data_IF_820563344022
#
_entry.id   IF_820563344022
#
_cell.length_a   1.000
_cell.length_b   1.000
_cell.length_c   1.000
_cell.angle_alpha   90.00
_cell.angle_beta   90.00
_cell.angle_gamma   90.00
#
_symmetry.space_group_name_H-M   'P 1'
#
loop_
_entity.id
_entity.type
_entity.pdbx_description
1 polymer ?
#
# COMPACT_ATOMS: atom_id res chain seq x y z
N UNK A 1 4.11 5.83 -2.33
CA UNK A 1 4.63 7.06 -2.97
C UNK A 1 4.07 7.41 -4.33
N UNK A 2 4.59 6.06 -5.14
CA UNK A 2 4.19 6.28 -6.34
C UNK A 2 2.87 6.57 -6.55
N UNK A 3 2.17 5.76 -5.73
CA UNK A 3 0.46 6.14 -5.50
C UNK A 3 0.00 7.17 -5.06
N UNK A 4 0.63 7.79 -3.91
CA UNK A 4 0.27 9.36 -3.64
C UNK A 4 0.30 10.11 -4.74
N UNK A 5 1.38 10.27 -5.47
CA UNK A 5 1.83 11.04 -6.85
C UNK A 5 0.93 10.77 -7.32
N UNK A 6 0.14 10.00 -7.73
CA UNK A 6 -0.92 9.47 -8.66
C UNK A 6 -2.40 9.82 -8.15
N UNK A 7 -3.02 9.57 -6.74
CA UNK A 7 -3.76 10.04 -6.65
C UNK A 7 -3.77 11.81 -6.44
N UNK A 8 -2.91 12.21 -5.75
CA UNK A 8 -2.54 13.29 -5.74
C UNK A 8 -3.37 14.46 -7.14
N UNK A 9 -2.65 13.89 -8.21
CA UNK A 9 -2.79 14.43 -9.47
C UNK A 9 -3.89 14.27 -10.08
N UNK A 10 -5.09 12.88 -9.91
CA UNK A 10 -6.05 13.01 -9.83
C UNK A 10 -7.15 13.52 -9.39
N UNK A 11 -6.96 13.38 -8.32
CA UNK A 11 -7.75 14.38 -6.69
C UNK A 11 -7.38 16.09 -6.65
N UNK A 12 -6.41 16.57 -7.33
CA UNK A 12 -5.73 17.74 -7.34
C UNK A 12 -7.16 19.02 -8.25
N UNK A 13 -7.90 18.21 -9.64
CA UNK A 13 -9.09 19.28 -9.76
C UNK A 13 -10.19 19.16 -9.03
N UNK A 14 -10.08 18.06 -8.36
CA UNK A 14 -12.17 17.83 -7.38
C UNK A 14 -11.51 18.85 -6.53
N UNK A 15 -10.08 19.10 -6.00
CA UNK A 15 -10.07 19.46 -4.61
C UNK A 15 -10.32 21.61 -5.30
N UNK A 16 -9.73 21.98 -6.54
CA UNK A 16 -9.22 22.91 -6.93
C UNK A 16 -11.04 23.76 -7.10
N UNK A 17 -11.54 22.87 -7.58
CA UNK A 17 -13.27 23.02 -8.11
C UNK A 17 -13.87 22.94 -6.86
N UNK A 18 -13.75 22.39 -5.27
CA UNK A 18 -14.45 22.87 -4.13
C UNK A 18 -13.42 23.98 -3.61
N UNK A 19 -12.36 24.77 -3.92
CA UNK A 19 -11.74 25.40 -3.22
C UNK A 19 -10.99 25.22 -2.11
N UNK A 20 -10.41 23.70 -1.88
CA UNK A 20 -9.62 23.30 -1.35
C UNK A 20 -8.11 22.89 -1.89
N UNK A 21 -6.76 23.59 -0.50
CA UNK A 21 -5.80 23.32 -1.06
C UNK A 21 -5.65 21.61 -0.88
N UNK A 22 -4.14 21.47 -1.72
CA UNK A 22 -3.82 20.19 -1.77
C UNK A 22 -2.72 19.91 -1.29
N UNK A 23 -1.95 18.87 -0.97
CA UNK A 23 -0.39 18.93 -0.82
C UNK A 23 -0.30 17.16 -0.75
N UNK A 24 1.32 16.76 -0.96
CA UNK A 24 1.44 15.57 -0.72
C UNK A 24 3.25 15.64 0.25
N UNK A 25 3.07 14.96 1.44
CA UNK A 25 3.97 14.97 1.84
C UNK A 25 4.59 13.21 2.61
N UNK A 26 5.71 13.36 1.82
CA UNK A 26 5.73 11.69 2.10
C UNK A 26 7.33 11.81 1.72
N UNK A 27 8.44 11.06 2.55
CA UNK A 27 10.07 11.15 2.08
C UNK A 27 10.79 11.44 1.16
N UNK A 28 10.14 11.81 0.12
CA UNK A 28 11.00 12.37 -0.72
C UNK A 28 10.37 13.86 -1.12
N UNK A 29 9.62 14.25 0.26
CA UNK A 29 9.01 15.81 -0.03
C UNK A 29 10.34 16.41 0.47
N UNK A 30 10.97 18.03 -0.54
CA UNK A 30 12.23 18.62 -0.42
C UNK A 30 11.57 19.51 1.66
N UNK A 31 12.81 19.99 1.72
CA UNK A 31 12.90 20.69 2.64
C UNK A 31 12.02 22.09 2.91
N UNK A 32 12.24 22.77 1.79
CA UNK A 32 11.09 24.13 1.08
C UNK A 32 9.76 23.51 1.12
N UNK A 33 9.30 21.88 0.74
CA UNK A 33 8.02 22.01 0.80
C UNK A 33 7.11 21.51 2.19
N UNK A 34 8.13 21.00 2.84
CA UNK A 34 7.78 20.17 4.12
C UNK A 34 7.74 21.37 5.65
N UNK A 35 8.59 22.90 4.96
CA UNK A 35 8.23 23.80 5.88
C UNK A 35 7.36 24.52 5.25
N UNK A 36 6.96 24.91 4.31
CA UNK A 36 5.49 25.45 3.56
C UNK A 36 4.25 24.69 3.76
N UNK A 37 4.10 23.43 3.91
CA UNK A 37 3.06 22.16 4.27
C UNK A 37 3.08 23.00 5.74
N UNK A 38 4.00 23.08 6.54
CA UNK A 38 3.99 23.04 8.13
C UNK A 38 3.70 24.45 8.66
N UNK A 39 3.96 25.66 8.11
CA UNK A 39 3.47 26.73 7.63
C UNK A 39 2.17 27.01 7.80
N UNK A 40 1.72 26.22 6.54
CA UNK A 40 0.68 26.76 5.92
C UNK A 40 -0.61 25.05 5.73
N UNK A 41 -0.49 24.72 6.80
CA UNK A 41 -1.41 23.09 6.46
C UNK A 41 -2.24 23.23 5.25
N UNK A 42 -2.39 22.16 4.58
CA UNK A 42 -3.43 21.71 3.49
C UNK A 42 -4.65 21.63 4.10
N UNK A 43 -5.82 21.83 3.35
CA UNK A 43 -7.37 21.02 3.71
C UNK A 43 -7.14 19.33 3.72
N UNK A 44 -6.51 19.16 2.36
CA UNK A 44 -6.34 17.95 2.25
C UNK A 44 -4.90 17.43 2.19
N UNK A 45 -4.12 16.51 2.76
CA UNK A 45 -2.87 15.84 2.93
C UNK A 45 -2.97 14.44 2.27
N UNK A 46 -1.98 13.99 1.46
CA UNK A 46 -1.59 13.33 0.83
C UNK A 46 -0.64 12.72 1.45
N UNK A 47 -0.44 11.32 2.02
CA UNK A 47 0.61 10.87 2.87
C UNK A 47 1.01 9.20 3.33
N UNK A 48 1.96 8.85 3.54
CA UNK A 48 2.31 7.27 4.14
C UNK A 48 2.32 7.32 5.54
N UNK A 49 1.80 6.00 5.99
CA UNK A 49 1.97 5.69 7.13
C UNK A 49 2.95 6.00 8.28
N UNK A 50 4.33 6.16 7.86
CA UNK A 50 5.88 6.47 7.68
C UNK A 50 5.37 7.84 8.15
N UNK A 51 5.19 8.82 7.22
CA UNK A 51 5.10 9.96 7.43
C UNK A 51 4.23 10.29 8.46
N UNK A 52 3.19 9.88 8.48
CA UNK A 52 2.00 10.36 9.68
C UNK A 52 2.63 9.80 10.98
N UNK A 53 3.69 9.03 11.34
CA UNK A 53 4.05 8.92 12.29
C UNK A 53 4.78 9.67 12.84
N UNK A 54 5.75 10.57 11.39
CA UNK A 54 6.52 11.90 12.01
C UNK A 54 5.65 12.81 12.58
N UNK A 55 4.31 13.30 11.53
CA UNK A 55 3.80 14.41 11.61
C UNK A 55 2.86 14.58 12.95
N UNK A 56 2.37 13.43 14.10
CA UNK A 56 2.39 13.80 15.33
C UNK A 56 2.74 13.60 15.86
N UNK A 57 4.67 13.92 15.82
CA UNK A 57 5.23 14.26 17.19
C UNK A 57 6.05 15.80 16.91
N UNK A 58 5.44 16.51 16.00
CA UNK A 58 5.17 18.50 15.66
C UNK A 58 4.45 18.66 16.23
N UNK A 59 4.58 19.52 17.00
CA UNK A 59 3.65 20.64 17.88
C UNK A 59 2.89 21.34 16.58
N UNK A 60 3.51 21.85 15.67
CA UNK A 60 2.82 22.73 14.94
C UNK A 60 1.73 22.28 13.61
N UNK A 61 2.17 20.68 13.62
CA UNK A 61 1.34 19.51 12.98
C UNK A 61 0.01 19.39 13.65
N UNK A 62 0.45 18.82 15.12
CA UNK A 62 -0.66 18.68 16.34
C UNK A 62 -1.58 19.82 15.77
N UNK A 63 -1.36 20.77 16.23
CA UNK A 63 -2.04 22.25 16.13
C UNK A 63 -3.14 21.90 14.76
N UNK A 64 -2.92 21.70 13.29
CA UNK A 64 -3.43 21.38 12.49
C UNK A 64 -4.09 20.25 12.44
N UNK A 65 -4.04 18.97 13.05
CA UNK A 65 -4.26 17.76 12.98
C UNK A 65 -5.30 17.35 13.98
N UNK A 66 -5.52 18.77 14.54
CA UNK A 66 -6.39 18.72 15.84
C UNK A 66 -8.25 18.71 15.18
N UNK A 67 -7.71 19.55 13.94
CA UNK A 67 -8.91 19.94 13.42
C UNK A 67 -9.45 19.28 12.28
N UNK A 68 -8.85 17.79 12.45
CA UNK A 68 -9.19 17.34 11.24
C UNK A 68 -10.29 16.10 10.95
N UNK A 69 -11.36 16.02 10.29
CA UNK A 69 -12.64 15.26 10.73
C UNK A 69 -12.47 14.18 9.79
N UNK A 70 -12.02 13.35 8.85
CA UNK A 70 -11.82 12.66 7.93
C UNK A 70 -10.65 11.94 7.83
N UNK A 71 -10.12 10.94 7.69
CA UNK A 71 -9.00 9.90 7.13
C UNK A 71 -9.42 8.88 6.14
N UNK A 72 -8.44 9.09 5.23
CA UNK A 72 -9.22 7.83 4.17
C UNK A 72 -7.67 7.33 4.04
N UNK A 73 -7.69 5.56 4.05
CA UNK A 73 -7.07 4.31 3.80
C UNK A 73 -7.15 3.90 2.43
N UNK A 74 -6.56 3.62 1.95
CA UNK A 74 -6.33 3.09 0.16
C UNK A 74 -5.38 2.00 0.11
N UNK A 75 -6.06 1.04 -0.22
CA UNK A 75 -5.65 0.06 -0.89
C UNK A 75 -5.34 -0.93 0.86
N UNK A 76 -6.66 -1.15 1.18
CA UNK A 76 -6.48 -1.58 2.83
C UNK A 76 -5.69 -3.07 2.87
N UNK A 77 -6.21 -3.89 2.15
CA UNK A 77 -5.80 -5.19 1.64
C UNK A 77 -3.85 -5.26 1.94
N UNK A 78 -3.27 -4.19 1.57
CA UNK A 78 -1.98 -4.29 1.53
C UNK A 78 -1.21 -4.26 3.23
N UNK A 79 -2.40 -3.48 4.17
CA UNK A 79 -2.00 -3.01 5.48
C UNK A 79 -2.22 -4.40 6.08
N UNK A 80 -2.97 -5.01 6.32
CA UNK A 80 -3.66 -6.01 6.99
C UNK A 80 -2.33 -6.96 7.25
N UNK A 81 -1.74 -7.72 6.52
CA UNK A 81 -0.69 -8.28 6.99
C UNK A 81 0.60 -7.65 7.59
N UNK A 82 1.31 -6.65 7.50
CA UNK A 82 2.30 -5.99 7.56
C UNK A 82 2.01 -5.62 8.40
N UNK A 83 3.34 -5.20 9.61
CA UNK A 83 4.07 -4.21 10.61
C UNK A 83 3.72 -2.65 10.56
N UNK A 84 3.48 -2.41 9.09
CA UNK A 84 3.11 -0.88 8.28
C UNK A 84 1.65 -0.63 8.76
N UNK A 85 0.95 -2.23 8.49
CA UNK A 85 -0.62 -1.66 8.71
C UNK A 85 -0.90 -1.48 10.40
N UNK A 86 0.21 -2.14 11.08
CA UNK A 86 0.27 -1.99 12.95
C UNK A 86 0.44 -0.71 13.12
N UNK A 87 1.40 -0.15 12.93
CA UNK A 87 1.99 0.95 12.56
C UNK A 87 0.79 2.16 11.92
N UNK A 88 -0.09 1.69 11.10
CA UNK A 88 -0.79 3.09 10.93
C UNK A 88 -2.12 2.79 12.18
N UNK A 89 -2.59 1.89 12.59
CA UNK A 89 -3.85 1.38 12.97
C UNK A 89 -3.21 1.90 14.04
N UNK A 90 -2.00 2.10 15.14
CA UNK A 90 -1.78 3.03 16.18
C UNK A 90 -2.03 4.37 15.95
N UNK A 91 -1.00 4.90 15.08
CA UNK A 91 -1.38 6.23 14.48
C UNK A 91 -2.61 6.66 14.03
N UNK A 92 -3.38 6.57 13.80
CA UNK A 92 -5.22 6.62 13.47
C UNK A 92 -5.43 6.70 15.06
N UNK A 93 -5.08 5.71 16.06
CA UNK A 93 -5.71 5.87 17.31
C UNK A 93 -4.88 7.31 18.22
N UNK A 94 -3.47 7.82 17.50
CA UNK A 94 -3.14 8.56 18.08
C UNK A 94 -3.61 9.99 17.59
N UNK A 95 -3.98 9.85 16.51
CA UNK A 95 -4.32 10.95 15.47
C UNK A 95 -5.70 11.37 16.03
N UNK A 96 -6.87 10.05 16.14
CA UNK A 96 -8.07 10.40 16.97
C UNK A 96 -7.80 11.37 18.70
N UNK A 97 -7.00 10.66 18.75
CA UNK A 97 -6.87 11.11 20.60
C UNK A 97 -6.18 12.33 20.46
N UNK A 98 -5.56 13.04 18.88
CA UNK A 98 -5.19 14.87 19.15
C UNK A 98 -6.46 15.45 18.15
N UNK A 99 -7.54 14.59 17.76
CA UNK A 99 -8.98 15.62 17.50
C UNK A 99 -9.65 16.17 17.89
N UNK A 100 -10.06 17.14 18.11
CA UNK A 100 -11.08 18.23 18.74
C UNK A 100 -12.78 17.15 18.27
N UNK A 101 -12.78 16.50 16.95
CA UNK A 101 -13.89 16.01 16.55
C UNK A 101 -13.78 14.61 16.40
N UNK A 102 -14.91 13.53 16.05
CA UNK A 102 -14.90 12.46 16.10
C UNK A 102 -14.20 12.48 14.28
N UNK A 103 -13.49 11.30 14.22
CA UNK A 103 -12.64 11.31 13.25
C UNK A 103 -13.48 10.34 11.75
N UNK A 104 -14.40 10.45 11.03
CA UNK A 104 -14.99 9.35 10.22
C UNK A 104 -13.90 8.58 9.39
N UNK A 105 -13.52 7.93 9.43
CA UNK A 105 -12.47 6.70 8.41
C UNK A 105 -12.90 5.52 7.74
N UNK A 106 -12.25 5.92 6.65
CA UNK A 106 -12.81 5.15 5.17
C UNK A 106 -11.82 4.62 4.73
N UNK A 107 -11.90 3.44 4.20
CA UNK A 107 -11.00 2.42 4.04
C UNK A 107 -11.67 1.98 2.67
N UNK A 108 -10.71 1.86 1.49
CA UNK A 108 -10.35 1.33 -0.05
C UNK A 108 -10.01 0.19 -0.27
N UNK A 109 -10.22 -1.01 -0.59
CA UNK A 109 -9.51 -1.89 -1.55
C UNK A 109 -10.48 -2.74 -1.87
N UNK A 110 -9.39 -3.20 -3.24
CA UNK A 110 -10.05 -4.20 -4.37
C UNK A 110 -10.50 -5.95 -3.66
N UNK A 111 -9.54 -6.43 -3.44
CA UNK A 111 -9.12 -7.34 -2.76
C UNK A 111 -9.19 -7.67 -1.58
N UNK A 112 -10.12 -7.85 -0.80
CA UNK A 112 -10.65 -8.58 0.52
C UNK A 112 -11.06 -9.58 0.26
N UNK A 113 -10.14 -11.11 1.02
CA UNK A 113 -11.21 -12.11 1.57
C UNK A 113 -11.70 -11.53 2.68
N UNK A 114 -11.60 -11.21 4.13
CA UNK A 114 -11.92 -11.05 5.38
C UNK A 114 -12.58 -9.62 5.71
N UNK A 115 -13.48 -9.22 4.74
CA UNK A 115 -14.05 -7.74 4.66
C UNK A 115 -14.24 -7.13 6.38
N UNK A 116 -14.77 -8.38 7.06
CA UNK A 116 -15.47 -7.96 8.53
C UNK A 116 -13.87 -7.48 9.38
N UNK A 117 -12.88 -8.38 9.00
CA UNK A 117 -11.69 -7.77 10.11
C UNK A 117 -11.05 -6.75 9.07
N UNK A 118 -11.16 -6.41 8.14
CA UNK A 118 -10.50 -5.72 7.49
C UNK A 118 -11.33 -3.99 8.02
N UNK A 119 -12.30 -4.13 8.04
CA UNK A 119 -13.35 -2.87 8.59
C UNK A 119 -12.71 -2.56 10.08
N UNK A 120 -12.79 -3.86 10.62
CA UNK A 120 -12.79 -3.57 11.95
C UNK A 120 -10.81 -2.94 12.23
N UNK A 121 -10.17 -3.62 11.34
CA UNK A 121 -8.53 -2.95 11.23
C UNK A 121 -8.56 -1.39 10.74
N UNK A 122 -9.43 -1.15 10.13
CA UNK A 122 -9.55 0.64 9.61
C UNK A 122 -10.28 1.39 10.82
N UNK A 123 -11.20 0.77 11.11
CA UNK A 123 -11.77 1.59 11.98
C UNK A 123 -11.64 1.23 13.84
N UNK A 124 -10.88 0.06 14.22
CA UNK A 124 -10.65 0.11 15.62
C UNK A 124 -11.93 -1.35 15.94
N UNK A 125 -11.40 -1.21 17.44
CA UNK A 125 -12.40 -2.00 18.36
C UNK A 125 -13.38 -1.81 18.91
N UNK A 126 -13.70 -0.30 18.80
CA UNK A 126 -14.84 0.36 19.29
C UNK A 126 -15.51 1.20 18.32
N UNK A 127 -15.67 0.93 17.13
CA UNK A 127 -16.25 1.76 16.43
C UNK A 127 -17.02 0.57 15.35
N UNK A 128 -18.41 1.32 15.15
CA UNK A 128 -19.21 0.70 14.38
C UNK A 128 -18.83 0.87 12.67
N UNK A 129 -18.82 -0.24 11.66
CA UNK A 129 -18.00 -0.15 10.42
C UNK A 129 -19.23 -0.52 9.72
N UNK A 130 -19.41 0.09 8.43
CA UNK A 130 -20.30 0.27 7.24
C UNK A 130 -19.31 -0.56 6.06
N UNK A 131 -19.54 -2.01 6.05
CA UNK A 131 -19.30 -2.44 4.52
C UNK A 131 -20.13 -2.30 3.57
N UNK A 132 -19.76 -1.16 2.63
CA UNK A 132 -20.02 -1.31 1.29
C UNK A 132 -19.25 -2.22 0.39
N UNK A 133 -20.14 -3.40 -0.22
CA UNK A 133 -19.29 -4.48 -1.06
C UNK A 133 -19.78 -4.02 -2.47
N UNK A 134 -19.15 -3.93 -3.84
CA UNK A 134 -19.75 -4.24 -5.24
C UNK A 134 -19.32 -5.79 -5.25
N UNK A 135 -20.81 -5.98 -5.65
CA UNK A 135 -20.96 -7.61 -6.19
C UNK A 135 -20.60 -7.65 -7.40
N UNK A 136 -20.89 -7.01 -8.47
CA UNK A 136 -20.51 -6.65 -9.96
C UNK A 136 -19.71 -8.18 -10.38
N UNK A 137 -19.61 -9.08 -10.70
CA UNK A 137 -19.13 -9.71 -11.38
C UNK A 137 -18.15 -9.56 -12.64
N UNK A 138 -17.13 -8.86 -12.95
CA UNK A 138 -16.70 -8.21 -13.93
C UNK A 138 -15.81 -9.93 -14.68
N UNK A 139 -16.29 -10.10 -15.74
CA UNK A 139 -15.84 -11.03 -16.94
C UNK A 139 -14.65 -11.01 -17.37
N UNK A 140 -13.78 -11.91 -16.54
CA UNK A 140 -12.15 -12.02 -17.02
C UNK A 140 -12.25 -13.13 -17.63
N UNK A 141 -11.30 -12.05 -19.22
CA UNK A 141 -11.42 -13.11 -20.29
C UNK A 141 -9.72 -13.63 -20.14
N UNK A 142 -9.35 -14.75 -19.65
CA UNK A 142 -8.06 -14.96 -19.21
C UNK A 142 -7.80 -16.07 -20.03
N UNK A 143 -6.43 -16.66 -20.96
CA UNK A 143 -5.91 -17.44 -21.53
C UNK A 143 -5.00 -18.32 -20.68
N UNK A 144 -4.75 -19.22 -20.67
CA UNK A 144 -3.35 -19.78 -20.12
C UNK A 144 -3.13 -20.75 -20.95
N UNK A 145 -1.68 -20.44 -21.45
CA UNK A 145 -0.68 -21.24 -22.10
C UNK A 145 0.26 -21.81 -21.40
N UNK A 146 0.20 -23.39 -21.90
CA UNK A 146 1.72 -24.05 -21.31
C UNK A 146 2.57 -24.16 -22.57
N UNK A 147 3.96 -23.82 -22.60
CA UNK A 147 4.77 -23.97 -23.35
C UNK A 147 6.04 -25.07 -23.12
N UNK A 148 6.07 -26.25 -23.57
CA UNK A 148 7.08 -26.82 -23.45
C UNK A 148 8.56 -26.70 -24.15
N UNK A 149 8.85 -25.89 -23.16
CA UNK A 149 10.13 -25.76 -23.91
C UNK A 149 11.00 -24.44 -22.95
N UNK A 150 11.75 -23.46 -23.38
CA UNK A 150 12.37 -22.95 -22.24
C UNK A 150 11.80 -21.50 -22.26
N UNK A 151 12.58 -20.64 -21.56
CA UNK A 151 11.94 -19.09 -21.40
C UNK A 151 11.84 -18.18 -22.63
N UNK A 152 13.28 -18.88 -23.84
CA UNK A 152 13.21 -18.05 -24.96
C UNK A 152 12.30 -18.56 -25.74
N UNK A 153 11.45 -19.74 -25.82
CA UNK A 153 10.24 -20.44 -26.72
C UNK A 153 8.82 -19.44 -25.91
N UNK A 154 9.00 -19.16 -24.70
CA UNK A 154 7.79 -18.67 -23.43
C UNK A 154 8.06 -17.03 -24.97
N UNK A 155 9.21 -16.39 -24.77
CA UNK A 155 9.24 -15.26 -25.37
C UNK A 155 8.89 -14.95 -26.54
N UNK A 156 8.97 -16.28 -27.63
CA UNK A 156 8.88 -16.10 -29.17
C UNK A 156 7.00 -16.60 -29.37
N UNK A 157 6.78 -17.43 -27.89
CA UNK A 157 4.84 -17.25 -28.25
C UNK A 157 4.41 -15.85 -27.73
N UNK A 158 4.94 -15.19 -26.88
CA UNK A 158 4.75 -13.59 -26.50
C UNK A 158 4.44 -12.92 -27.41
N UNK A 159 5.72 -12.85 -28.37
CA UNK A 159 5.59 -11.77 -29.54
C UNK A 159 5.04 -12.69 -30.72
N UNK A 160 4.52 -13.62 -31.01
CA UNK A 160 3.65 -14.51 -31.45
C UNK A 160 2.06 -13.80 -31.29
N UNK A 161 1.62 -13.81 -29.93
CA UNK A 161 0.47 -13.37 -29.05
C UNK A 161 0.33 -12.17 -29.45
N UNK A 162 0.85 -11.06 -29.09
CA UNK A 162 1.07 -9.83 -29.68
C UNK A 162 1.44 -9.42 -30.65
N UNK A 163 1.84 -9.55 -31.68
CA UNK A 163 2.09 -9.12 -32.80
C UNK A 163 0.38 -9.66 -33.72
N UNK A 164 0.05 -11.20 -33.12
CA UNK A 164 -1.09 -11.30 -33.78
C UNK A 164 -2.65 -10.13 -33.32
N UNK A 165 -2.47 -9.85 -32.28
CA UNK A 165 -3.42 -9.12 -31.80
C UNK A 165 -3.45 -7.50 -32.23
N UNK A 166 -2.10 -7.44 -32.84
CA UNK A 166 -1.72 -5.66 -32.81
C UNK A 166 -2.34 -4.69 -32.54
N UNK A 167 -2.31 -4.26 -31.04
CA UNK A 167 -2.78 -3.35 -30.31
C UNK A 167 -2.00 -2.31 -30.31
N UNK A 168 -2.47 -1.37 -30.13
CA UNK A 168 -1.99 0.12 -30.36
C UNK A 168 -2.01 0.88 -28.92
N UNK A 169 -1.63 -0.24 -27.50
CA UNK A 169 -1.90 0.58 -26.48
C UNK A 169 -0.20 -0.29 -25.67
N UNK A 170 -0.38 0.06 -24.72
CA UNK A 170 0.97 -0.60 -23.78
C UNK A 170 0.28 -2.09 -23.23
N UNK A 171 0.77 -2.84 -23.33
CA UNK A 171 0.85 -4.40 -22.61
C UNK A 171 1.82 -4.16 -21.03
N UNK A 172 1.07 -5.02 -20.13
CA UNK A 172 1.91 -5.30 -19.09
C UNK A 172 2.16 -6.61 -19.16
N UNK A 173 3.54 -6.97 -19.01
CA UNK A 173 4.03 -8.44 -18.90
C UNK A 173 4.39 -8.46 -17.44
N UNK A 174 4.09 -9.23 -16.54
CA UNK A 174 4.13 -9.59 -15.08
C UNK A 174 5.24 -10.69 -15.00
N UNK A 175 6.56 -10.65 -14.23
CA UNK A 175 7.46 -11.52 -13.36
C UNK A 175 7.13 -11.56 -12.35
N UNK A 176 7.41 -12.54 -11.72
CA UNK A 176 7.38 -13.23 -10.16
C UNK A 176 8.35 -12.41 -9.52
N UNK A 177 9.66 -12.30 -10.08
CA UNK A 177 11.39 -12.16 -9.95
C UNK A 177 11.54 -10.89 -10.76
N UNK A 178 12.73 -9.89 -9.99
CA UNK A 178 13.61 -9.69 -11.08
C UNK A 178 14.49 -9.63 -11.91
N UNK A 179 15.23 -10.86 -11.82
CA UNK A 179 15.83 -11.63 -12.53
C UNK A 179 14.83 -12.34 -13.77
N UNK A 180 13.96 -13.03 -13.48
CA UNK A 180 13.01 -13.27 -14.47
C UNK A 180 12.56 -12.02 -15.33
N UNK A 181 12.32 -10.59 -14.77
CA UNK A 181 12.14 -9.12 -15.98
C UNK A 181 13.24 -9.01 -17.14
N UNK A 182 14.35 -9.31 -16.05
CA UNK A 182 15.73 -8.20 -17.11
C UNK A 182 15.52 -9.49 -17.74
N UNK A 183 15.71 -10.82 -17.58
CA UNK A 183 16.28 -12.03 -18.52
C UNK A 183 15.16 -11.86 -19.64
N UNK A 184 14.06 -12.16 -19.12
CA UNK A 184 12.57 -11.48 -20.24
C UNK A 184 12.64 -10.81 -21.50
N UNK A 185 12.93 -9.49 -20.75
CA UNK A 185 13.06 -8.74 -21.44
C UNK A 185 14.44 -8.32 -22.36
N UNK A 186 15.46 -8.62 -22.20
CA UNK A 186 16.56 -9.13 -22.57
C UNK A 186 16.22 -10.11 -24.37
N UNK A 187 15.67 -11.18 -24.32
CA UNK A 187 15.22 -12.27 -25.10
C UNK A 187 14.28 -11.30 -25.80
N UNK A 188 13.17 -10.45 -25.35
CA UNK A 188 12.39 -10.17 -26.39
C UNK A 188 12.88 -8.78 -26.69
N UNK A 189 14.04 -7.63 -26.47
CA UNK A 189 14.23 -6.97 -27.16
C UNK A 189 14.99 -7.44 -28.26
N UNK A 190 16.00 -8.82 -27.94
CA UNK A 190 16.89 -9.56 -29.39
C UNK A 190 15.82 -10.07 -30.03
N UNK A 191 14.84 -10.60 -29.89
CA UNK A 191 14.03 -11.34 -31.14
C UNK A 191 12.82 -10.68 -31.61
N UNK A 192 12.57 -9.22 -30.90
CA UNK A 192 11.22 -8.26 -31.96
C UNK A 192 11.79 -7.18 -32.05
N UNK A 193 10.82 -6.72 -32.45
CA UNK A 193 10.91 -4.63 -32.95
C UNK A 193 9.42 -3.85 -32.08
N UNK A 194 9.05 -4.75 -31.40
CA UNK A 194 7.91 -4.57 -30.29
C UNK A 194 9.46 -3.47 -29.16
N UNK A 195 8.55 -2.10 -29.24
CA UNK A 195 9.34 -1.23 -27.87
C UNK A 195 9.13 -2.13 -26.76
N UNK A 196 10.55 -2.33 -26.02
CA UNK A 196 10.32 -3.15 -24.53
C UNK A 196 10.86 -2.27 -23.96
N UNK A 197 10.20 -1.93 -22.95
CA UNK A 197 10.60 -1.35 -21.23
C UNK A 197 10.41 -2.15 -20.09
N UNK A 198 11.38 -1.60 -18.75
CA UNK A 198 11.67 -2.34 -17.95
C UNK A 198 11.09 -2.11 -16.63
N UNK A 199 10.26 -1.86 -15.53
CA UNK A 199 9.53 -1.47 -14.45
C UNK A 199 9.91 -2.63 -13.14
N UNK A 200 10.50 -2.34 -11.85
CA UNK A 200 11.05 -2.90 -10.94
C UNK A 200 11.56 -1.67 -10.19
N UNK A 201 11.58 -2.28 -8.58
CA UNK A 201 12.15 -1.29 -7.44
C UNK A 201 13.57 -0.87 -7.65
N UNK A 202 14.53 -1.87 -8.19
CA UNK A 202 15.43 -1.48 -8.39
C UNK A 202 16.28 -0.65 -9.29
N UNK A 203 15.22 0.08 -10.23
CA UNK A 203 15.80 0.69 -11.06
C UNK A 203 15.62 2.93 -10.57
N UNK A 204 16.42 3.33 -11.16
CA UNK A 204 16.34 4.66 -10.79
C UNK A 204 15.09 5.24 -10.63
N UNK A 205 14.92 6.29 -9.83
CA UNK A 205 13.54 7.19 -9.76
C UNK A 205 13.56 8.01 -11.48
N UNK A 206 14.06 7.88 -11.81
CA UNK A 206 14.01 8.92 -13.36
C UNK A 206 13.69 7.96 -14.24
N UNK A 207 14.27 6.33 -14.69
CA UNK A 207 13.97 5.32 -15.36
C UNK A 207 12.36 5.03 -15.09
N UNK A 208 12.16 4.87 -13.40
CA UNK A 208 10.83 4.83 -13.20
C UNK A 208 9.39 5.47 -13.93
N UNK A 209 10.06 6.97 -13.86
CA UNK A 209 9.06 7.88 -14.21
C UNK A 209 9.22 8.22 -15.69
N UNK A 210 10.08 7.57 -16.18
CA UNK A 210 9.55 7.75 -17.56
C UNK A 210 8.98 6.41 -18.63
N UNK A 211 9.09 4.89 -17.72
CA UNK A 211 8.04 4.27 -18.06
C UNK A 211 6.95 5.08 -17.58
N UNK A 212 6.33 4.92 -16.68
CA UNK A 212 5.20 5.14 -15.84
C UNK A 212 4.34 6.42 -16.63
N UNK A 213 5.54 7.62 -17.70
CA UNK A 213 4.78 8.36 -18.15
C UNK A 213 4.14 8.03 -19.59
N UNK A 214 5.21 6.98 -20.19
CA UNK A 214 4.78 6.35 -21.15
C UNK A 214 3.70 5.50 -21.36
N UNK A 215 3.53 4.75 -20.43
CA UNK A 215 2.33 3.89 -20.20
C UNK A 215 0.86 4.80 -19.86
N UNK A 216 1.54 5.71 -19.54
CA UNK A 216 0.40 6.85 -19.50
C UNK A 216 -0.11 7.87 -20.55
N UNK A 217 0.96 8.25 -21.39
CA UNK A 217 0.64 8.48 -22.96
C UNK A 217 0.44 7.13 -23.28
N UNK A 218 -0.27 5.80 -23.31
CA UNK A 218 -0.90 4.73 -24.12
C UNK A 218 0.56 4.58 -25.29
N UNK A 219 1.68 5.07 -25.16
CA UNK A 219 2.62 4.25 -26.21
C UNK A 219 2.65 2.83 -25.79
N UNK A 220 2.79 2.28 -27.71
CA UNK A 220 2.79 1.44 -27.68
C UNK A 220 3.71 0.41 -27.39
N UNK A 221 3.71 -0.70 -26.73
CA UNK A 221 5.41 -1.34 -26.17
C UNK A 221 4.79 -2.36 -25.19
N UNK A 222 5.63 -3.46 -24.86
CA UNK A 222 5.51 -4.75 -23.78
C UNK A 222 6.40 -3.61 -22.48
N UNK A 223 5.49 -3.62 -21.22
CA UNK A 223 6.19 -3.40 -20.19
C UNK A 223 6.98 -4.59 -19.28
N UNK A 224 7.97 -4.81 -19.36
CA UNK A 224 8.07 -5.93 -18.26
C UNK A 224 8.40 -5.94 -16.77
N UNK A 225 7.23 -6.06 -15.56
CA UNK A 225 7.50 -5.37 -14.43
C UNK A 225 7.17 -6.22 -13.73
N UNK A 226 7.51 -6.22 -12.52
CA UNK A 226 7.02 -7.44 -10.86
C UNK A 226 6.38 -6.33 -10.53
N UNK A 227 5.95 -6.86 -9.26
CA UNK A 227 4.80 -6.17 -8.53
C UNK A 227 5.31 -4.29 -8.04
N UNK A 228 5.81 -4.28 -8.86
CA UNK A 228 5.80 -2.19 -8.87
C UNK A 228 5.09 -1.50 -9.64
N UNK A 229 4.44 -2.28 -10.65
CA UNK A 229 2.82 -1.61 -11.69
C UNK A 229 1.68 -2.58 -10.93
N UNK A 230 1.84 -3.30 -10.14
CA UNK A 230 0.63 -3.98 -9.12
C UNK A 230 -0.54 -2.70 -8.80
N UNK A 231 -0.13 -2.24 -8.12
CA UNK A 231 -1.05 -1.70 -7.07
C UNK A 231 -1.12 0.10 -7.67
N UNK A 232 -2.57 0.74 -7.71
CA UNK A 232 -3.11 2.00 -7.79
C UNK A 232 -2.67 3.04 -8.74
N UNK A 233 -1.47 2.61 -9.87
CA UNK A 233 -1.30 3.61 -10.44
C UNK A 233 -2.33 3.98 -11.52
N UNK A 234 -2.93 5.14 -12.10
CA UNK A 234 -3.38 5.65 -13.28
C UNK A 234 -2.41 5.42 -14.59
N UNK A 235 -1.89 4.31 -15.01
CA UNK A 235 -1.10 3.89 -16.21
C UNK A 235 -2.21 3.74 -17.32
N UNK A 236 -3.50 4.67 -17.69
CA UNK A 236 -3.60 4.59 -18.93
C UNK A 236 -4.26 3.24 -19.23
N UNK A 237 -4.64 3.05 -20.10
CA UNK A 237 -5.69 2.26 -20.85
C UNK A 237 -4.63 1.00 -21.54
N UNK A 238 -4.46 -0.18 -20.78
CA UNK A 238 -3.69 -1.33 -21.45
C UNK A 238 -5.22 -1.87 -21.84
N UNK A 239 -4.72 -2.58 -22.99
CA UNK A 239 -5.59 -3.13 -23.44
C UNK A 239 -5.36 -5.40 -22.97
N UNK A 240 -4.32 -5.18 -22.86
CA UNK A 240 -3.89 -7.12 -22.42
C UNK A 240 -2.52 -6.67 -21.36
N UNK A 241 -2.94 -7.73 -20.22
CA UNK A 241 -2.00 -7.69 -19.13
C UNK A 241 -1.29 -9.25 -19.50
N UNK A 242 -0.33 -9.30 -19.00
CA UNK A 242 0.75 -11.19 -19.58
C UNK A 242 1.32 -11.32 -18.32
N UNK A 243 0.88 -12.56 -18.24
CA UNK A 243 1.80 -13.07 -16.72
C UNK A 243 2.95 -14.67 -17.36
N UNK A 244 4.18 -14.12 -17.02
CA UNK A 244 4.74 -15.09 -16.95
C UNK A 244 5.08 -15.57 -15.72
N UNK A 245 4.43 -17.58 -16.04
CA UNK A 245 4.43 -18.14 -14.56
C UNK A 245 3.25 -17.75 -13.47
N UNK A 246 2.98 -18.58 -12.89
CA UNK A 246 1.76 -18.23 -12.30
C UNK A 246 1.55 -16.87 -10.90
N UNK A 247 0.84 -15.98 -10.93
CA UNK A 247 0.64 -15.06 -10.49
C UNK A 247 0.31 -15.21 -8.86
N UNK A 248 0.44 -16.47 -8.18
CA UNK A 248 0.73 -16.95 -6.96
C UNK A 248 -1.06 -16.92 -6.10
N UNK A 249 -1.74 -15.74 -6.15
CA UNK A 249 -2.39 -15.35 -5.84
C UNK A 249 -3.53 -14.98 -6.17
N UNK A 250 -5.15 -15.14 -6.23
CA UNK A 250 -5.97 -14.32 -7.04
C UNK A 250 -6.07 -12.77 -6.49
N UNK A 251 -5.55 -12.48 -5.67
CA UNK A 251 -6.25 -10.97 -5.09
C UNK A 251 -4.85 -10.67 -6.30
N UNK A 252 -3.71 -10.45 -6.06
CA UNK A 252 -2.75 -10.36 -7.25
C UNK A 252 -3.37 -10.50 -8.54
N UNK A 253 -3.85 -11.37 -8.79
CA UNK A 253 -4.58 -11.32 -10.37
C UNK A 253 -5.48 -10.36 -10.57
N UNK A 254 -6.30 -10.23 -10.08
CA UNK A 254 -7.92 -9.58 -10.00
C UNK A 254 -6.95 -7.93 -10.13
N UNK A 255 -5.87 -7.19 -9.19
CA UNK A 255 -5.75 -6.28 -9.01
C UNK A 255 -4.79 -5.53 -10.74
N UNK A 256 -3.88 -6.77 -10.91
CA UNK A 256 -3.19 -6.90 -12.19
C UNK A 256 -3.71 -6.80 -13.12
N UNK A 257 -4.83 -7.64 -13.61
CA UNK A 257 -6.04 -7.74 -15.21
C UNK A 257 -6.85 -6.18 -14.48
N UNK A 258 -7.27 -5.90 -13.52
CA UNK A 258 -8.11 -5.01 -13.29
C UNK A 258 -7.58 -3.78 -13.35
N UNK A 259 -6.09 -3.50 -14.02
CA UNK A 259 -5.27 -2.43 -14.79
C UNK A 259 -5.97 -2.53 -16.20
N UNK A 260 -6.14 -3.00 -16.82
CA UNK A 260 -6.82 -3.23 -18.11
C UNK A 260 -7.74 -2.27 -18.13
N UNK A 261 -8.13 -1.40 -19.00
CA UNK A 261 -9.35 -0.47 -19.37
C UNK A 261 -10.30 -0.52 -20.58
N UNK A 262 -11.11 -1.57 -19.65
CA UNK A 262 -12.34 -1.32 -20.84
C UNK A 262 -13.83 -0.60 -19.98
N UNK A 263 -14.49 0.37 -20.69
CA UNK A 263 -15.40 0.45 -20.27
C UNK A 263 -16.41 -0.62 -19.33
N UNK A 264 -17.90 -0.17 -18.71
CA UNK A 264 -17.87 -0.97 -17.18
C UNK A 264 -18.83 -2.14 -18.24
N UNK A 265 -18.88 -2.66 -19.47
CA UNK A 265 -19.37 -3.83 -20.37
C UNK A 265 -18.05 -4.53 -21.01
N UNK A 266 -16.90 -4.66 -20.66
CA UNK A 266 -16.15 -4.96 -21.66
C UNK A 266 -15.11 -5.56 -21.00
N UNK A 267 -14.33 -7.15 -21.12
CA UNK A 267 -13.74 -7.73 -20.61
C UNK A 267 -12.45 -7.30 -20.56
N UNK A 268 -11.77 -7.62 -18.98
CA UNK A 268 -10.05 -7.45 -18.79
C UNK A 268 -9.61 -8.61 -19.69
N UNK A 269 -8.53 -8.60 -20.75
CA UNK A 269 -8.09 -9.67 -21.34
C UNK A 269 -6.42 -10.25 -20.69
N UNK A 270 -6.44 -10.75 -20.38
CA UNK A 270 -5.46 -11.66 -19.37
C UNK A 270 -5.11 -12.83 -20.54
N UNK A 271 -3.37 -12.85 -20.25
CA UNK A 271 -2.59 -14.03 -20.39
C UNK A 271 -1.51 -14.73 -19.54
N UNK A 272 -2.30 -15.93 -18.90
CA UNK A 272 -1.08 -16.72 -18.22
C UNK A 272 -0.04 -17.58 -19.22
N UNK A 273 1.19 -17.48 -19.06
CA UNK A 273 2.26 -18.24 -19.91
C UNK A 273 3.25 -18.87 -19.08
N UNK A 274 3.24 -19.75 -19.36
CA UNK A 274 4.65 -20.93 -18.29
C UNK A 274 4.56 -21.83 -19.00
N UNK A 275 6.18 -22.13 -18.97
CA UNK A 275 6.54 -22.92 -19.19
C UNK A 275 6.80 -24.48 -17.62
N UNK A 276 6.06 -24.14 -16.63
CA UNK A 276 6.41 -25.19 -15.46
C UNK A 276 4.81 -25.25 -15.83
N UNK A 277 4.39 -26.77 -15.66
CA UNK A 277 3.36 -27.31 -15.22
C UNK A 277 2.73 -27.01 -14.27
N UNK A 278 3.91 -26.63 -12.96
CA UNK A 278 3.33 -26.18 -11.63
C UNK A 278 2.66 -25.10 -11.58
N UNK A 279 3.15 -24.15 -12.33
CA UNK A 279 2.43 -22.63 -12.32
C UNK A 279 1.07 -22.80 -13.52
N UNK A 280 1.33 -23.83 -14.33
CA UNK A 280 -0.33 -24.07 -14.93
C UNK A 280 -0.79 -24.53 -14.41
N UNK A 281 -1.17 -25.76 -13.37
CA UNK A 281 -2.00 -25.95 -12.23
C UNK A 281 -2.46 -24.91 -11.67
N UNK A 282 -1.36 -24.34 -11.06
CA UNK A 282 -1.65 -23.38 -9.60
C UNK A 282 -2.54 -22.02 -10.27
N UNK A 283 -2.54 -21.57 -11.76
CA UNK A 283 -3.09 -20.90 -12.74
C UNK A 283 -4.24 -21.12 -12.72
N UNK A 284 -4.45 -21.98 -13.30
CA UNK A 284 -5.94 -22.74 -13.44
C UNK A 284 -6.73 -22.56 -11.49
N UNK A 285 -6.24 -23.11 -10.79
CA UNK A 285 -6.54 -23.03 -9.45
C UNK A 285 -6.99 -21.84 -9.01
N UNK A 286 -5.83 -20.44 -9.92
CA UNK A 286 -6.69 -19.20 -9.11
C UNK A 286 -7.70 -18.86 -10.09
N UNK A 287 -7.85 -19.24 -11.65
CA UNK A 287 -8.87 -18.61 -12.10
C UNK A 287 -10.36 -19.28 -11.76
N UNK A 288 -10.18 -20.30 -10.99
CA UNK A 288 -11.26 -20.88 -11.01
C UNK A 288 -12.01 -20.03 -9.47
N UNK A 289 -10.97 -19.93 -8.39
CA UNK A 289 -11.31 -18.91 -7.04
C UNK A 289 -11.80 -17.85 -7.21
N UNK A 290 -11.51 -17.34 -8.99
CA UNK A 290 -11.92 -15.61 -9.50
C UNK A 290 -13.61 -15.83 -9.75
N UNK A 291 -13.60 -17.54 -10.31
CA UNK A 291 -15.20 -17.76 -10.85
C UNK A 291 -16.27 -17.82 -9.87
N UNK A 292 -15.56 -18.09 -9.01
CA UNK A 292 -16.02 -18.65 -7.20
C UNK A 292 -16.26 -17.41 -6.88
N UNK A 293 -15.41 -16.54 -7.03
CA UNK A 293 -15.35 -15.48 -5.89
C UNK A 293 -14.35 -15.51 -4.94
N UNK A 294 -13.71 -16.18 -4.67
CA UNK A 294 -12.81 -16.53 -3.54
C UNK A 294 -11.60 -15.95 -3.10
N UNK A 295 -11.26 -14.92 -2.80
CA UNK A 295 -10.33 -14.12 -2.67
C UNK A 295 -9.88 -14.67 -1.55
N UNK A 296 -8.20 -14.90 -1.12
CA UNK A 296 -7.80 -14.99 -0.30
C UNK A 296 -7.77 -14.57 1.26
N UNK A 297 -7.57 -14.79 2.29
CA UNK A 297 -8.25 -14.32 3.44
C UNK A 297 -6.32 -13.38 3.97
N UNK A 298 -6.65 -12.12 4.57
CA UNK A 298 -5.72 -11.47 5.15
C UNK A 298 -5.41 -11.63 6.46
N UNK A 299 -4.64 -12.37 6.85
CA UNK A 299 -4.55 -12.30 8.42
C UNK A 299 -3.52 -11.46 9.14
N UNK A 300 -4.42 -10.75 9.69
CA UNK A 300 -4.01 -9.47 10.52
C UNK A 300 -2.82 -9.32 11.00
N UNK A 301 -1.69 -8.47 11.42
CA UNK A 301 -0.49 -9.13 11.43
C UNK A 301 -0.49 -8.50 12.59
N UNK A 302 -0.90 -9.43 14.10
CA UNK A 302 -1.63 -8.76 15.45
C UNK A 302 -0.43 -8.64 16.68
N UNK A 303 -0.33 -8.03 17.01
CA UNK A 303 0.57 -7.46 18.52
C UNK A 303 2.48 -7.21 18.24
N UNK A 304 2.63 -6.40 17.12
CA UNK A 304 3.93 -6.34 17.05
C UNK A 304 4.66 -5.09 18.18
N UNK A 305 5.00 -5.96 19.22
CA UNK A 305 5.73 -5.00 20.16
C UNK A 305 6.72 -4.06 20.32
N UNK A 306 7.28 -4.34 19.43
CA UNK A 306 8.52 -3.43 18.78
C UNK A 306 8.08 -2.21 18.02
N UNK A 307 6.57 -2.20 17.08
CA UNK A 307 5.99 -1.48 16.53
C UNK A 307 5.55 -0.33 17.68
N UNK A 308 5.00 -0.99 18.85
CA UNK A 308 4.13 -0.92 20.43
C UNK A 308 5.22 0.06 20.62
N UNK A 309 6.67 -0.32 21.32
CA UNK A 309 7.81 0.43 21.86
C UNK A 309 8.08 1.58 20.91
N UNK A 310 7.91 1.57 19.85
CA UNK A 310 8.27 3.10 18.75
C UNK A 310 7.29 4.20 19.28
N UNK A 311 5.95 3.23 18.98
CA UNK A 311 4.97 4.50 19.34
C UNK A 311 4.46 4.82 20.64
N UNK A 312 5.64 4.07 21.68
CA UNK A 312 5.36 5.14 23.05
C UNK A 312 6.41 5.74 23.27
N UNK A 313 7.65 5.60 22.46
CA UNK A 313 8.16 6.80 22.55
C UNK A 313 7.59 8.22 21.99
N UNK A 314 7.05 7.80 20.53
CA UNK A 314 6.06 8.79 20.00
C UNK A 314 5.12 9.38 20.83
N UNK A 315 4.42 8.95 21.69
CA UNK A 315 3.87 9.34 22.34
C UNK A 315 4.01 9.92 23.24
N UNK A 316 4.80 9.60 24.12
CA UNK A 316 5.59 10.25 25.31
C UNK A 316 6.00 12.09 24.27
N UNK A 317 6.37 11.52 23.41
CA UNK A 317 6.89 12.73 22.48
C UNK A 317 5.61 14.09 21.92
N UNK A 318 4.61 13.32 21.97
CA UNK A 318 2.90 13.62 21.39
C UNK A 318 2.40 14.49 22.35
N UNK A 319 2.64 13.89 23.70
CA UNK A 319 1.58 13.97 24.76
C UNK A 319 2.63 14.85 25.83
N UNK A 320 3.53 14.56 26.39
CA UNK A 320 4.73 15.15 27.70
C UNK A 320 4.14 13.52 28.36
N UNK A 321 3.92 13.77 29.59
CA UNK A 321 3.64 12.90 30.21
C UNK A 321 1.97 12.25 30.41
N UNK A 322 2.27 10.79 30.22
CA UNK A 322 0.70 10.21 30.05
C UNK A 322 0.76 8.89 31.30
N UNK A 323 -0.11 8.90 31.62
CA UNK A 323 -0.79 7.59 32.44
C UNK A 323 -0.46 6.08 31.75
N UNK A 324 -0.07 4.86 32.50
CA UNK A 324 -0.70 3.65 31.76
C UNK A 324 -1.86 3.53 31.41
N UNK A 325 -3.18 3.53 31.65
CA UNK A 325 -4.54 3.80 32.18
C UNK A 325 -4.73 4.09 30.66
N UNK A 326 -4.51 5.60 30.21
CA UNK A 326 -4.18 6.29 29.23
C UNK A 326 -4.03 5.98 27.57
N UNK A 327 -2.72 5.31 28.10
CA UNK A 327 -1.86 4.72 26.44
C UNK A 327 -2.25 3.39 26.41
N UNK A 328 -2.55 2.43 27.26
CA UNK A 328 -3.40 1.34 27.44
C UNK A 328 -4.64 1.57 26.63
N UNK A 329 -5.66 2.05 26.71
CA UNK A 329 -7.33 2.47 26.67
C UNK A 329 -6.83 2.74 25.03
N UNK A 330 -5.46 3.70 24.70
CA UNK A 330 -5.75 4.21 23.41
C UNK A 330 -4.89 3.41 22.77
N UNK A 331 -4.33 2.15 23.02
CA UNK A 331 -3.16 1.44 22.25
C UNK A 331 -4.52 0.17 22.07
N UNK A 332 -5.15 -0.15 22.66
CA UNK A 332 -5.73 -1.43 22.75
C UNK A 332 -7.55 -1.22 21.85
N UNK A 333 -7.36 0.44 21.74
CA UNK A 333 -8.16 0.66 20.41
C UNK A 333 -7.96 0.41 19.07
N UNK A 334 -6.39 0.35 19.09
CA UNK A 334 -6.29 -0.18 17.96
C UNK A 334 -6.01 -1.67 17.44
N UNK A 335 -7.21 -2.18 15.86
CA UNK A 335 -7.33 -3.59 16.24
C UNK A 335 -6.50 -4.81 16.25
N UNK A 336 -5.14 -4.33 15.77
CA UNK A 336 -4.19 -5.02 16.25
C UNK A 336 -3.58 -5.23 17.51
N UNK A 337 -3.38 -4.46 18.51
CA UNK A 337 -3.50 -4.84 19.75
C UNK A 337 -4.64 -4.84 20.64
N UNK A 338 -5.79 -5.24 20.42
CA UNK A 338 -7.09 -5.19 20.88
C UNK A 338 -6.73 -6.66 21.89
N UNK A 339 -6.05 -7.01 21.87
CA UNK A 339 -5.75 -8.49 22.92
C UNK A 339 -4.42 -8.19 23.96
N UNK A 340 -3.56 -6.88 23.45
CA UNK A 340 -2.58 -6.57 24.07
C UNK A 340 -3.27 -6.53 25.97
N UNK A 341 -1.92 -7.38 26.82
CA UNK A 341 -2.21 -6.97 28.31
C UNK A 341 -1.56 -6.15 28.70
N UNK A 342 -2.20 -5.21 30.00
CA UNK A 342 -1.46 -4.48 31.13
C UNK A 342 0.05 -4.75 31.21
N UNK A 343 0.23 -5.99 31.24
CA UNK A 343 1.49 -6.77 31.77
C UNK A 343 2.35 -6.34 30.54
N UNK A 344 2.04 -6.74 29.48
CA UNK A 344 2.95 -6.91 28.38
C UNK A 344 3.03 -5.54 27.90
N UNK A 345 2.05 -4.64 28.26
CA UNK A 345 2.56 -3.21 28.24
C UNK A 345 3.91 -2.60 29.24
N UNK A 346 3.63 -2.79 30.30
CA UNK A 346 4.27 -2.57 31.56
C UNK A 346 5.85 -2.98 31.07
N UNK A 347 6.17 -4.16 30.41
CA UNK A 347 7.18 -5.05 30.22
C UNK A 347 8.11 -3.89 29.07
N UNK A 348 7.51 -3.40 27.73
CA UNK A 348 7.89 -2.81 26.92
C UNK A 348 8.29 -1.10 27.18
N UNK A 349 7.48 -0.73 28.13
CA UNK A 349 7.58 0.18 29.02
C UNK A 349 9.12 0.53 29.87
N UNK A 350 9.09 -0.57 30.83
CA UNK A 350 10.22 -1.12 31.44
C UNK A 350 11.86 -1.46 30.65
N UNK A 351 11.54 -1.67 29.26
CA UNK A 351 12.27 -1.83 28.35
C UNK A 351 13.14 -0.76 27.86
N UNK A 352 11.81 0.18 27.46
CA UNK A 352 12.13 1.96 27.15
C UNK A 352 12.71 2.51 27.61
N UNK A 353 13.02 2.16 29.27
CA UNK A 353 13.43 3.29 30.86
C UNK A 353 14.30 2.75 31.04
N UNK A 354 14.91 1.02 30.74
CA UNK A 354 15.75 0.71 30.74
C UNK A 354 17.22 1.41 29.80
N UNK A 355 16.86 1.19 28.47
CA UNK A 355 17.46 1.84 27.21
C UNK A 355 17.70 3.42 27.05
N UNK A 356 17.02 4.32 28.40
CA UNK A 356 17.26 5.86 28.25
C UNK A 356 16.14 6.79 27.46
N UNK A 357 14.91 5.58 27.10
CA UNK A 357 14.56 6.17 25.68
C UNK A 357 13.12 6.44 26.03
N UNK A 358 13.17 6.56 27.33
CA UNK A 358 11.88 7.27 28.00
C UNK A 358 11.97 7.53 29.74
N UNK A 359 11.22 8.24 30.60
CA UNK A 359 11.30 7.47 31.69
C UNK A 359 9.89 7.11 32.33
N UNK A 360 9.90 5.76 32.67
CA UNK A 360 8.55 5.28 33.46
C UNK A 360 8.81 5.63 34.82
N UNK A 361 8.12 5.99 35.97
CA UNK A 361 7.93 6.35 37.03
C UNK A 361 6.49 4.81 37.44
N UNK A 362 6.94 3.54 37.85
CA UNK A 362 6.10 2.91 38.51
C UNK A 362 5.16 3.02 39.58
N UNK A 363 5.60 3.95 40.21
CA UNK A 363 5.05 4.49 41.65
C UNK A 363 3.55 5.50 41.17
N UNK A 364 3.76 6.23 39.93
CA UNK A 364 2.83 6.85 39.61
C UNK A 364 1.70 6.33 38.73
N UNK A 365 2.17 5.25 37.78
CA UNK A 365 2.33 4.61 36.85
C UNK A 365 2.05 5.44 35.53
N UNK A 366 3.24 6.28 35.60
CA UNK A 366 2.89 7.19 34.31
C UNK A 366 4.13 7.15 33.81
N UNK A 367 4.45 7.48 31.84
CA UNK A 367 5.72 7.56 31.81
C UNK A 367 6.30 9.38 31.04
N UNK A 368 7.15 9.59 30.33
CA UNK A 368 7.01 10.52 29.53
C UNK A 368 8.48 10.90 28.65
N UNK A 369 8.96 11.51 28.07
CA UNK A 369 10.03 11.26 27.21
C UNK A 369 11.52 11.82 27.87
N UNK A 370 12.81 11.04 27.46
CA UNK A 370 13.93 11.16 27.84
C UNK A 370 14.58 12.29 26.46
N UNK A 371 16.22 12.33 26.85
CA UNK A 371 16.99 13.18 26.21
C UNK A 371 17.35 12.34 24.90
N UNK A 372 16.90 11.64 24.83
CA UNK A 372 17.19 10.28 23.84
C UNK A 372 16.05 9.85 22.89
N UNK A 373 14.88 10.25 23.67
CA UNK A 373 13.64 10.21 22.50
C UNK A 373 13.45 10.37 21.20
N UNK A 374 14.15 11.79 21.03
CA UNK A 374 14.20 12.81 19.72
C UNK A 374 15.19 11.43 18.48
N UNK A 375 16.47 11.41 19.20
CA UNK A 375 17.02 11.06 18.26
C UNK A 375 16.67 9.36 17.93
N UNK A 376 16.39 8.67 18.71
CA UNK A 376 15.68 7.18 18.44
C UNK A 376 14.56 7.29 17.48
N UNK A 377 13.73 8.11 17.80
CA UNK A 377 12.47 8.45 16.93
C UNK A 377 12.34 8.66 15.40
N UNK A 378 13.74 9.45 14.85
CA UNK A 378 13.93 10.05 13.81
C UNK A 378 14.86 9.03 13.20
N UNK A 379 15.76 8.53 13.91
CA UNK A 379 16.54 7.44 13.18
C UNK A 379 16.42 5.74 13.04
N UNK A 380 15.30 5.84 14.17
CA UNK A 380 14.25 4.17 13.73
C UNK A 380 12.67 4.48 13.11
N UNK A 381 12.63 5.60 12.41
CA UNK A 381 11.58 5.14 11.23
C UNK A 381 11.49 3.89 10.68
N UNK A 382 10.47 3.01 11.35
CA UNK A 382 10.52 1.86 10.27
C UNK A 382 10.03 1.81 9.29
N UNK A 383 11.26 1.21 8.28
CA UNK A 383 10.81 1.20 6.91
C UNK A 383 9.70 0.11 6.50
#
# INVERSE_FOLDING_TARGET
RALNRDVFRRITKYAHQSELTIEIRHGDTTQKDRKKITENPPDVLITTPETLVILLTQAKYLDALSDLEWIVVDEVHELLSSERGTQLSLSVERLEFNSKFPLTKIGLSATVGNFEEAGKFVVGTKRKCEIIRDTSVRKYDVEIKYVDGTISDVAEKIIEHVSELDLDSPILLFTNTRGESEFLASILKEKSTIPIELHHGSLSKEVREETEQNLREGKRGIVVCTSSLELGLDIGSVELVIHYGSPRQVSKLVQRIGRSRHNRNASAKGLIITNNSDDEYEAQAILQRIQEGSIEEQKIHDGSLDVLAHHLVGLAMQIGEISIDKAFDLITRAYPFRNLKLEELVDVLDLLDSNYLIFFDRTKMTFWKKGRSFKYYFENLST
#
